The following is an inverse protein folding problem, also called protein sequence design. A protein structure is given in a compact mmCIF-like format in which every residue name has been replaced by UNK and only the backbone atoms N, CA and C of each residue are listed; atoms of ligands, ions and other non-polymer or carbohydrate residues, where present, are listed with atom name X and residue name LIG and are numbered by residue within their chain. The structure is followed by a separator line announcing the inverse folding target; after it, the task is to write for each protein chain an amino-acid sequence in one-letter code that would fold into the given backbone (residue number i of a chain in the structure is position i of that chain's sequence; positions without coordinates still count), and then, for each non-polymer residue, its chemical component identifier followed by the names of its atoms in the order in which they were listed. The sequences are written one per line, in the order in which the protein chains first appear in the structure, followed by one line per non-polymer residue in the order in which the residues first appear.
data_IF_496147399676
#
_entry.id   IF_496147399676
#
_cell.length_a   1.000
_cell.length_b   1.000
_cell.length_c   1.000
_cell.angle_alpha   90.00
_cell.angle_beta   90.00
_cell.angle_gamma   90.00
#
_symmetry.space_group_name_H-M   'P 1'
#
loop_
_entity.id
_entity.type
_entity.pdbx_description
1 polymer ?
#
# COMPACT_ATOMS: atom_id res chain seq x y z
N UNK A 1 46.00 -29.44 32.07
CA UNK A 1 45.96 -29.75 30.78
C UNK A 1 44.29 -28.53 30.46
N UNK A 2 44.86 -28.17 29.37
CA UNK A 2 43.52 -27.52 28.84
C UNK A 2 42.95 -27.93 28.21
N UNK A 3 41.59 -27.39 27.90
CA UNK A 3 40.68 -27.43 26.58
C UNK A 3 39.74 -26.60 27.07
N UNK A 4 39.81 -25.87 25.94
CA UNK A 4 39.03 -24.19 25.67
C UNK A 4 37.39 -24.74 25.34
N UNK A 5 37.18 -23.61 26.02
CA UNK A 5 36.29 -22.41 25.59
C UNK A 5 34.72 -22.88 25.02
N UNK A 6 33.35 -22.97 26.03
CA UNK A 6 32.36 -22.45 25.03
C UNK A 6 32.08 -23.12 23.63
N UNK A 7 31.27 -24.04 23.81
CA UNK A 7 30.32 -23.82 22.46
C UNK A 7 29.12 -24.07 22.80
N UNK A 8 28.26 -23.51 23.63
CA UNK A 8 26.85 -23.60 23.77
C UNK A 8 25.99 -22.92 21.99
N UNK A 9 26.13 -23.93 21.24
CA UNK A 9 25.50 -24.15 19.82
C UNK A 9 24.31 -22.69 19.73
N UNK A 10 24.77 -21.91 19.41
CA UNK A 10 23.94 -20.47 18.73
C UNK A 10 23.37 -20.90 17.57
N UNK A 11 22.44 -21.90 18.03
CA UNK A 11 20.84 -21.90 17.09
C UNK A 11 20.71 -20.79 16.30
N UNK A 12 20.99 -21.19 15.00
CA UNK A 12 21.05 -20.61 13.36
C UNK A 12 20.12 -19.29 13.37
N UNK A 13 18.83 -18.91 14.35
CA UNK A 13 18.72 -17.89 14.72
C UNK A 13 18.94 -17.47 16.32
N UNK A 14 19.86 -15.99 16.00
CA UNK A 14 19.61 -15.04 17.29
C UNK A 14 17.83 -14.57 17.58
N UNK A 15 18.36 -14.61 18.87
CA UNK A 15 16.76 -14.18 19.51
C UNK A 15 16.30 -12.62 19.25
N UNK A 16 17.37 -11.85 18.77
CA UNK A 16 16.36 -10.32 17.67
C UNK A 16 16.20 -11.21 16.12
N UNK A 17 16.39 -12.13 15.73
CA UNK A 17 16.19 -12.72 14.37
C UNK A 17 14.96 -13.06 14.56
N UNK A 18 14.35 -13.87 15.58
CA UNK A 18 13.65 -14.38 15.70
C UNK A 18 12.41 -13.32 16.07
N UNK A 19 12.35 -12.32 17.22
CA UNK A 19 11.66 -11.15 17.41
C UNK A 19 11.13 -10.39 15.92
N UNK A 20 12.44 -10.52 15.33
CA UNK A 20 12.07 -9.78 13.43
C UNK A 20 11.31 -10.34 12.77
N UNK A 21 11.12 -12.01 12.85
CA UNK A 21 10.11 -12.63 12.12
C UNK A 21 9.07 -12.09 12.61
N UNK A 22 8.49 -12.38 13.98
CA UNK A 22 7.10 -11.72 15.19
C UNK A 22 6.76 -10.41 14.03
N UNK A 23 7.86 -9.49 14.62
CA UNK A 23 6.96 -7.73 13.89
C UNK A 23 7.01 -8.03 12.24
N UNK A 24 7.56 -9.12 11.51
CA UNK A 24 7.49 -8.52 10.18
C UNK A 24 6.14 -9.36 9.60
N UNK A 25 5.58 -10.19 10.14
CA UNK A 25 4.34 -10.85 10.16
C UNK A 25 3.20 -10.22 10.61
N UNK A 26 3.19 -9.44 11.70
CA UNK A 26 2.08 -8.16 12.23
C UNK A 26 2.62 -6.84 10.97
N UNK A 27 3.53 -6.36 10.55
CA UNK A 27 3.57 -5.07 9.78
C UNK A 27 3.05 -5.95 8.20
N UNK A 28 3.34 -6.89 7.90
CA UNK A 28 3.09 -7.47 6.31
C UNK A 28 1.40 -7.49 6.65
N UNK A 29 0.91 -8.33 7.64
CA UNK A 29 -0.42 -8.48 7.72
C UNK A 29 -1.46 -6.36 7.74
N UNK A 30 -0.97 -5.69 8.27
CA UNK A 30 -1.19 -3.92 8.07
C UNK A 30 -1.16 -3.61 6.90
N UNK A 31 0.31 -3.81 6.19
CA UNK A 31 0.44 -3.05 5.25
C UNK A 31 -0.46 -3.65 4.15
N UNK A 32 -0.68 -5.38 4.07
CA UNK A 32 -1.21 -5.66 3.04
C UNK A 32 -3.13 -5.18 2.58
N UNK A 33 -3.30 -4.98 3.90
CA UNK A 33 -4.97 -4.66 3.99
C UNK A 33 -4.72 -2.85 3.52
N UNK A 34 -3.72 -2.13 3.79
CA UNK A 34 -3.78 -0.66 3.21
C UNK A 34 -3.72 -0.79 1.61
N UNK A 35 -2.45 -1.30 1.29
CA UNK A 35 -2.69 -1.36 -0.31
C UNK A 35 -3.83 -2.30 -0.93
N UNK A 36 -4.50 -3.23 0.17
CA UNK A 36 -5.84 -3.77 -0.94
C UNK A 36 -6.73 -2.66 -0.79
N UNK A 37 -7.39 -1.87 0.24
CA UNK A 37 -7.77 -0.68 0.32
C UNK A 37 -7.27 0.99 -0.89
N UNK A 38 -6.30 0.62 -1.16
CA UNK A 38 -5.62 1.79 -2.09
C UNK A 38 -6.25 1.32 -3.50
N UNK A 39 -6.13 -0.26 -3.94
CA UNK A 39 -6.33 -0.96 -5.14
C UNK A 39 -7.77 -0.68 -5.51
N UNK A 40 -8.38 -0.79 -4.02
CA UNK A 40 -10.43 -0.81 -4.21
C UNK A 40 -10.87 0.40 -4.56
N UNK A 41 -9.84 1.44 -4.48
CA UNK A 41 -10.58 3.17 -4.16
C UNK A 41 -9.89 3.22 -5.99
N UNK A 42 -8.77 2.92 -6.50
CA UNK A 42 -8.73 3.07 -7.79
C UNK A 42 -9.65 2.38 -8.70
N UNK A 43 -10.07 1.18 -8.09
CA UNK A 43 -10.70 0.28 -8.78
C UNK A 43 -12.27 0.88 -9.03
N UNK A 44 -12.61 1.50 -7.81
CA UNK A 44 -13.66 2.25 -7.77
C UNK A 44 -14.26 3.28 -8.67
N UNK A 45 -13.36 3.84 -8.98
CA UNK A 45 -13.30 5.22 -9.96
C UNK A 45 -13.38 5.12 -10.94
N UNK A 46 -12.41 3.71 -11.68
CA UNK A 46 -12.25 3.23 -13.03
C UNK A 46 -13.88 2.26 -13.49
N UNK A 47 -14.20 1.97 -12.31
CA UNK A 47 -15.78 1.26 -12.62
C UNK A 47 -16.45 2.63 -12.98
N UNK A 48 -16.38 3.82 -12.14
CA UNK A 48 -17.62 4.79 -12.47
C UNK A 48 -16.81 5.29 -13.69
N UNK A 49 -15.64 5.59 -13.85
CA UNK A 49 -15.47 5.76 -15.25
C UNK A 49 -16.37 5.04 -16.50
N UNK A 50 -15.75 3.65 -16.47
CA UNK A 50 -16.59 2.56 -17.50
C UNK A 50 -17.92 2.86 -17.41
N UNK A 51 -18.64 3.11 -16.88
CA UNK A 51 -20.31 3.58 -16.63
C UNK A 51 -20.72 4.84 -17.48
N UNK A 52 -19.51 5.85 -17.57
CA UNK A 52 -19.70 6.80 -18.83
C UNK A 52 -20.37 8.10 -18.67
N UNK A 53 -20.48 8.01 -16.79
CA UNK A 53 -20.98 9.36 -15.86
C UNK A 53 -20.25 10.20 -15.71
N UNK A 54 -19.99 11.41 -15.94
CA UNK A 54 -19.17 12.34 -15.91
C UNK A 54 -19.27 12.75 -14.43
N UNK A 55 -20.74 13.09 -13.66
CA UNK A 55 -20.69 13.95 -12.72
C UNK A 55 -20.20 12.60 -11.74
N UNK A 56 -20.95 11.31 -11.76
CA UNK A 56 -20.42 10.03 -10.73
C UNK A 56 -19.25 9.83 -10.82
N UNK A 57 -18.88 9.70 -12.11
CA UNK A 57 -17.34 9.73 -12.04
C UNK A 57 -16.67 10.84 -11.02
N UNK A 58 -16.01 12.27 -11.11
CA UNK A 58 -15.92 13.33 -10.64
C UNK A 58 -16.38 13.08 -8.83
N UNK A 59 -17.45 12.57 -8.53
CA UNK A 59 -17.72 12.37 -7.47
C UNK A 59 -17.24 11.40 -6.20
N UNK A 60 -17.25 10.05 -6.82
CA UNK A 60 -16.10 9.30 -6.89
C UNK A 60 -14.79 9.28 -6.40
N UNK A 61 -13.89 10.27 -7.65
CA UNK A 61 -13.05 10.31 -7.40
C UNK A 61 -12.52 11.64 -6.13
N UNK A 62 -13.30 12.74 -5.98
CA UNK A 62 -13.19 13.50 -5.03
C UNK A 62 -12.86 12.48 -3.79
N UNK A 63 -14.17 11.57 -3.82
CA UNK A 63 -14.26 10.81 -2.62
C UNK A 63 -12.71 9.92 -1.76
N UNK A 64 -12.26 9.50 -3.40
CA UNK A 64 -11.35 8.12 -3.16
C UNK A 64 -9.98 9.35 -2.96
N UNK A 65 -9.81 10.64 -3.65
CA UNK A 65 -8.75 11.03 -3.23
C UNK A 65 -7.88 11.10 -1.72
N UNK A 66 -8.96 11.40 -1.21
CA UNK A 66 -8.20 11.89 0.38
C UNK A 66 -7.64 9.87 0.69
N UNK A 67 -8.40 9.52 0.39
CA UNK A 67 -7.81 7.89 1.04
C UNK A 67 -6.26 7.61 0.20
N UNK A 68 -6.03 7.69 -0.95
CA UNK A 68 -5.25 7.38 -1.90
C UNK A 68 -3.92 8.25 -0.78
N UNK A 69 -4.10 9.58 -1.29
CA UNK A 69 -2.70 10.06 -0.12
C UNK A 69 -2.81 9.84 1.15
N UNK A 70 -3.42 9.61 1.95
CA UNK A 70 -3.33 9.05 3.56
C UNK A 70 -2.78 7.81 3.48
N UNK A 71 -3.14 7.01 2.91
CA UNK A 71 -1.97 5.78 2.24
C UNK A 71 -0.69 5.91 2.02
N UNK A 72 -0.35 6.54 0.99
CA UNK A 72 0.46 7.14 0.44
C UNK A 72 1.44 8.09 2.03
N UNK A 73 0.86 8.49 2.34
CA UNK A 73 1.70 9.38 3.84
C UNK A 73 2.17 8.73 4.78
N UNK A 74 1.86 7.38 4.56
CA UNK A 74 2.07 6.02 5.42
C UNK A 74 3.39 5.34 4.51
N UNK A 75 3.87 5.82 3.67
CA UNK A 75 5.24 5.43 2.83
C UNK A 75 4.39 4.16 3.01
N UNK A 76 3.54 3.67 2.22
CA UNK A 76 3.23 2.29 1.53
C UNK A 76 3.53 2.35 0.32
N UNK A 77 3.00 3.24 -0.45
CA UNK A 77 3.45 3.91 -1.56
C UNK A 77 4.28 5.09 -1.76
N UNK A 78 4.74 5.23 -2.73
CA UNK A 78 5.80 6.41 -2.89
C UNK A 78 4.63 7.23 -3.61
N UNK A 79 4.60 8.66 -2.78
CA UNK A 79 4.47 10.04 -3.28
C UNK A 79 3.52 10.09 -4.80
N UNK A 80 4.78 10.16 -5.38
CA UNK A 80 4.65 9.60 -6.58
C UNK A 80 4.10 8.89 -7.65
N UNK A 81 3.97 7.71 -7.04
CA UNK A 81 3.01 6.81 -7.47
C UNK A 81 1.93 7.24 -7.47
N UNK A 82 1.45 7.88 -5.98
CA UNK A 82 0.05 8.00 -5.81
C UNK A 82 -0.59 9.67 -6.77
N UNK A 83 0.30 10.51 -6.91
CA UNK A 83 0.41 11.42 -8.18
C UNK A 83 0.04 10.61 -9.64
N UNK A 84 1.23 9.92 -9.95
CA UNK A 84 0.84 9.17 -11.18
C UNK A 84 -0.79 8.58 -11.42
N UNK A 85 -1.12 7.70 -10.16
CA UNK A 85 -2.66 7.63 -10.40
C UNK A 85 -3.30 8.28 -10.00
N UNK A 86 -3.47 9.72 -9.68
CA UNK A 86 -4.50 10.83 -9.49
C UNK A 86 -4.44 11.47 -10.67
N UNK A 87 -3.47 11.48 -11.36
CA UNK A 87 -2.80 12.80 -12.98
C UNK A 87 -3.44 11.87 -13.48
N UNK A 88 -3.75 10.61 -14.27
CA UNK A 88 -4.04 8.85 -14.75
C UNK A 88 -5.54 9.00 -14.84
N UNK A 89 -6.18 9.56 -13.64
CA UNK A 89 -7.64 8.99 -13.26
C UNK A 89 -8.31 10.65 -13.44
N UNK A 90 -7.81 11.54 -12.83
CA UNK A 90 -8.10 12.47 -13.91
C UNK A 90 -8.39 12.97 -15.17
N UNK A 91 -6.96 12.75 -15.63
CA UNK A 91 -7.25 12.63 -17.36
C UNK A 91 -8.26 11.62 -18.20
N UNK A 92 -8.63 10.58 -17.93
CA UNK A 92 -9.38 9.74 -18.16
C UNK A 92 -10.80 10.01 -17.60
N UNK A 93 -11.23 10.80 -16.76
CA UNK A 93 -12.18 11.50 -16.13
C UNK A 93 -13.17 12.62 -17.26
N UNK A 94 -11.67 13.49 -17.87
CA UNK A 94 -11.72 14.79 -18.46
C UNK A 94 -11.67 14.26 -19.58
N UNK A 95 -11.51 13.07 -20.44
CA UNK A 95 -11.85 12.39 -21.41
C UNK A 95 -13.40 12.07 -21.70
N UNK A 96 -14.05 11.78 -20.59
CA UNK A 96 -15.52 11.20 -20.77
C UNK A 96 -16.13 12.39 -21.28
N UNK A 97 -15.63 14.26 -21.04
CA UNK A 97 -16.71 15.22 -20.90
C UNK A 97 -16.54 15.54 -22.19
N UNK A 98 -15.03 15.59 -23.07
CA UNK A 98 -14.49 16.27 -24.24
C UNK A 98 -14.91 15.23 -25.40
#
# INVERSE_FOLDING_TARGET
MATKAAAKNKSVRTPSGRKRARQSIKANAANTALRSRFRTAVKSVRKAIAAGDHAKAMEVFKANAPVLDSIADKKIFHKNTAARHKSRLNAAIKALAA
#
